data_IF_387406994436
#
_entry.id   IF_387406994436
#
_cell.length_a   1.000
_cell.length_b   1.000
_cell.length_c   1.000
_cell.angle_alpha   90.00
_cell.angle_beta   90.00
_cell.angle_gamma   90.00
#
_symmetry.space_group_name_H-M   'P 1'
#
loop_
_entity.id
_entity.type
_entity.pdbx_description
1 polymer ?
#
# COMPACT_ATOMS: atom_id res chain seq x y z
N UNK A 1 15.02 13.02 2.26
CA UNK A 1 15.16 11.97 3.03
C UNK A 1 14.26 10.98 1.98
N UNK A 2 14.89 9.50 1.65
CA UNK A 2 14.00 8.25 0.48
C UNK A 2 13.53 7.64 1.74
N UNK A 3 12.05 7.31 1.44
CA UNK A 3 11.49 6.07 1.89
C UNK A 3 12.11 5.04 0.89
N UNK A 4 12.74 4.00 1.86
CA UNK A 4 12.57 2.68 1.54
C UNK A 4 11.51 1.55 1.44
N UNK A 5 10.28 1.77 0.18
CA UNK A 5 9.35 0.84 0.06
C UNK A 5 10.22 -0.95 -0.14
N UNK A 6 10.49 -1.53 0.73
CA UNK A 6 11.42 -3.19 0.37
C UNK A 6 9.72 -3.67 -0.15
N UNK A 7 9.70 -3.33 -1.42
CA UNK A 7 8.99 -4.26 -1.89
C UNK A 7 9.43 -6.02 -1.31
N UNK A 8 8.70 -6.51 -0.69
CA UNK A 8 8.61 -8.35 -0.49
C UNK A 8 7.94 -9.07 -1.93
N UNK A 9 8.28 -9.66 -2.32
CA UNK A 9 7.74 -10.74 -3.26
C UNK A 9 6.60 -11.06 -3.03
N UNK A 10 5.82 -10.96 -2.02
CA UNK A 10 4.61 -10.88 -1.63
C UNK A 10 2.88 -9.76 -2.14
N UNK A 11 2.46 -10.74 -2.29
CA UNK A 11 1.38 -10.22 -3.02
C UNK A 11 0.60 -9.09 -1.63
N UNK A 12 1.41 -8.91 -0.48
CA UNK A 12 1.40 -8.24 0.60
C UNK A 12 1.93 -7.39 0.83
N UNK A 13 1.58 -5.57 0.71
CA UNK A 13 2.84 -5.09 1.57
C UNK A 13 2.04 -4.38 2.76
N UNK A 14 2.54 -4.29 3.42
CA UNK A 14 2.38 -3.41 4.73
C UNK A 14 3.05 -1.60 4.82
N UNK A 15 3.05 -0.83 5.05
CA UNK A 15 3.20 0.35 5.22
C UNK A 15 2.92 1.48 6.27
N UNK A 16 3.77 1.44 7.52
CA UNK A 16 3.84 2.44 8.46
C UNK A 16 4.27 3.27 8.37
N UNK A 17 3.02 4.91 8.29
CA UNK A 17 3.34 6.24 7.61
C UNK A 17 2.73 6.94 8.82
N UNK A 18 3.79 8.48 8.62
CA UNK A 18 2.90 9.85 9.57
C UNK A 18 1.13 10.22 8.91
N UNK A 19 0.30 10.40 9.80
CA UNK A 19 -0.57 10.96 9.31
C UNK A 19 -0.60 11.85 8.32
N UNK A 20 0.20 12.80 8.08
CA UNK A 20 0.24 13.71 7.35
C UNK A 20 0.75 13.34 5.29
N UNK A 21 1.56 11.59 5.58
CA UNK A 21 1.51 10.95 4.41
C UNK A 21 0.34 10.73 4.29
N UNK A 22 -0.73 10.58 4.28
CA UNK A 22 -1.95 9.83 3.44
C UNK A 22 -1.89 10.02 2.35
N UNK A 23 -1.87 11.43 1.52
CA UNK A 23 -1.97 11.73 0.11
C UNK A 23 -0.89 10.67 -0.59
N UNK A 24 -0.06 10.85 -0.15
CA UNK A 24 1.31 9.84 -0.81
C UNK A 24 1.02 8.09 -0.38
N UNK A 25 0.21 8.14 0.37
CA UNK A 25 0.27 6.67 0.09
C UNK A 25 -1.42 6.44 -0.96
N UNK A 26 -1.98 7.14 -0.62
CA UNK A 26 -3.42 7.47 -1.82
C UNK A 26 -2.28 7.28 -3.34
N UNK A 27 -1.38 8.02 -3.70
CA UNK A 27 -0.44 8.38 -4.69
C UNK A 27 -0.17 7.10 -5.78
N UNK A 28 0.11 6.67 -4.49
CA UNK A 28 1.31 5.04 -5.07
C UNK A 28 -0.09 4.39 -5.88
N UNK A 29 -1.70 4.60 -5.98
CA UNK A 29 -2.82 3.56 -6.36
C UNK A 29 -2.56 4.24 -7.99
N UNK A 30 -2.36 5.58 -8.16
CA UNK A 30 -2.01 6.21 -9.35
C UNK A 30 -0.86 5.68 -10.27
N UNK A 31 0.10 5.16 -9.80
CA UNK A 31 1.28 4.98 -10.25
C UNK A 31 0.87 3.12 -10.61
N UNK A 32 0.49 2.27 -9.64
CA UNK A 32 0.14 0.83 -9.32
C UNK A 32 -1.36 0.54 -8.86
N UNK A 33 -1.81 0.64 -10.24
CA UNK A 33 -3.29 0.46 -10.28
C UNK A 33 -3.99 -0.92 -9.59
N UNK A 34 -3.19 -1.93 -9.83
CA UNK A 34 -2.85 -3.31 -9.67
C UNK A 34 -3.03 -3.60 -8.30
N UNK A 35 -3.13 -2.21 -7.35
CA UNK A 35 -3.04 -2.90 -5.71
C UNK A 35 -3.96 -2.19 -5.49
N UNK A 36 -4.64 -2.94 -4.18
CA UNK A 36 -5.55 -2.26 -3.57
C UNK A 36 -5.26 -1.38 -2.23
N UNK A 37 -5.07 -0.55 -1.77
CA UNK A 37 -4.84 0.19 -0.29
C UNK A 37 -5.75 0.09 0.62
N UNK A 38 -5.88 -0.25 1.68
CA UNK A 38 -6.47 0.01 3.02
C UNK A 38 -6.33 0.79 3.70
N UNK A 39 -5.98 2.32 4.27
CA UNK A 39 -5.92 2.36 5.27
C UNK A 39 -6.49 2.53 7.30
N UNK A 40 -5.71 2.24 8.00
CA UNK A 40 -6.37 1.87 9.30
C UNK A 40 -4.84 3.14 10.02
N UNK A 41 -6.46 4.26 10.88
CA UNK A 41 -5.61 4.99 11.12
C UNK A 41 -4.94 5.06 13.26
N UNK A 42 -4.31 4.65 13.37
CA UNK A 42 -3.62 4.92 14.99
C UNK A 42 -3.38 5.95 15.51
N UNK A 43 -2.74 6.11 16.57
CA UNK A 43 -3.18 7.55 17.51
C UNK A 43 -1.82 8.11 16.61
N UNK A 44 -1.01 7.26 16.96
CA UNK A 44 -0.04 8.42 16.52
C UNK A 44 0.72 8.09 15.01
N UNK A 45 -0.14 6.75 14.09
CA UNK A 45 0.46 6.92 12.71
C UNK A 45 -0.86 6.39 11.81
N UNK A 46 -0.19 6.34 10.33
CA UNK A 46 -1.32 5.58 9.68
C UNK A 46 -0.42 3.67 9.34
N UNK A 47 -1.54 2.82 9.04
CA UNK A 47 -1.35 1.54 9.30
C UNK A 47 -1.81 1.58 7.58
N UNK A 48 -1.05 1.07 6.82
CA UNK A 48 -1.52 1.13 4.91
C UNK A 48 -1.14 -0.68 4.88
N UNK A 49 -2.26 -0.89 4.33
CA UNK A 49 -1.83 -2.65 3.45
C UNK A 49 -2.13 -2.55 2.40
N UNK A 50 -1.46 -2.44 1.40
CA UNK A 50 -1.31 -2.92 -0.27
C UNK A 50 -1.98 -4.25 -0.03
N UNK A 51 -2.79 -4.76 -0.92
CA UNK A 51 -2.68 -5.74 -1.37
C UNK A 51 -2.68 -6.08 -3.12
N UNK A 52 -1.87 -6.75 -3.55
CA UNK A 52 -2.31 -7.08 -5.37
C UNK A 52 -3.61 -7.69 -5.62
N UNK A 53 -4.43 -6.72 -6.08
CA UNK A 53 -5.64 -7.58 -6.71
C UNK A 53 -5.23 -8.81 -7.40
N UNK A 54 -5.65 -9.46 -6.85
CA UNK A 54 -6.32 -11.07 -7.77
C UNK A 54 -6.46 -10.80 -8.93
N UNK A 55 -5.53 -11.23 -9.89
CA UNK A 55 -6.55 -10.78 -11.50
C UNK A 55 -7.02 -12.17 -11.47
N UNK A 56 -8.38 -12.34 -11.91
CA UNK A 56 -9.62 -13.13 -11.46
C UNK A 56 -8.98 -14.05 -13.16
N UNK A 57 -8.60 -13.25 -13.99
CA UNK A 57 -7.90 -14.19 -15.24
C UNK A 57 -6.83 -15.16 -14.76
N UNK A 58 -6.04 -15.32 -13.75
CA UNK A 58 -5.28 -16.20 -13.23
C UNK A 58 -5.99 -17.82 -13.45
N UNK A 59 -6.66 -18.08 -13.92
CA UNK A 59 -7.12 -19.62 -14.17
C UNK A 59 -5.92 -20.42 -14.79
N UNK A 60 -5.63 -21.05 -13.93
CA UNK A 60 -5.51 -22.24 -14.10
C UNK A 60 -4.00 -23.01 -15.02
#
# INVERSE_FOLDING_TARGET
MGWHLRFSKGRHLRVMALKESKQQLENVLHIHPEWKLSIAEKNDHLEADYVKKDNLYEKE
#
